data_IF_038997294017
#
_entry.id   IF_038997294017
#
_cell.length_a   1.000
_cell.length_b   1.000
_cell.length_c   1.000
_cell.angle_alpha   90.00
_cell.angle_beta   90.00
_cell.angle_gamma   90.00
#
_symmetry.space_group_name_H-M   'P 1'
#
loop_
_entity.id
_entity.type
_entity.pdbx_description
1 polymer ?
#
# COMPACT_ATOMS: atom_id res chain seq x y z
N UNK A 1 -11.29 44.43 34.95
CA UNK A 1 -11.39 42.77 34.13
C UNK A 1 -12.32 42.39 33.73
N UNK A 2 -13.25 42.98 33.17
CA UNK A 2 -14.32 42.02 31.73
C UNK A 2 -13.60 42.66 30.11
N UNK A 3 -12.56 44.48 30.45
CA UNK A 3 -12.08 44.75 29.00
C UNK A 3 -10.65 43.30 28.45
N UNK A 4 -10.51 42.53 29.49
CA UNK A 4 -9.17 42.12 29.39
C UNK A 4 -9.31 40.52 28.66
N UNK A 5 -10.75 39.94 29.30
CA UNK A 5 -11.63 38.85 28.89
C UNK A 5 -11.91 39.14 27.30
N UNK A 6 -12.36 40.31 26.50
CA UNK A 6 -12.88 40.83 25.51
C UNK A 6 -11.67 40.73 24.70
N UNK A 7 -10.78 41.02 24.97
CA UNK A 7 -9.65 41.49 23.76
C UNK A 7 -8.97 40.32 23.93
N UNK A 8 -9.33 38.82 24.59
CA UNK A 8 -8.44 37.31 24.69
C UNK A 8 -9.66 36.54 24.10
N UNK A 9 -10.63 36.96 23.92
CA UNK A 9 -11.89 36.22 23.22
C UNK A 9 -11.72 36.60 21.74
N UNK A 10 -11.73 38.18 21.32
CA UNK A 10 -11.55 38.83 20.10
C UNK A 10 -9.79 38.35 19.65
N UNK A 11 -9.39 38.11 19.93
CA UNK A 11 -7.77 37.35 19.46
C UNK A 11 -8.37 35.97 19.25
N UNK A 12 -8.63 35.17 20.10
CA UNK A 12 -8.78 33.83 20.02
C UNK A 12 -9.83 33.87 18.72
N UNK A 13 -10.93 34.82 18.47
CA UNK A 13 -11.93 34.67 17.03
C UNK A 13 -11.24 34.79 16.23
N UNK A 14 -10.12 35.62 16.45
CA UNK A 14 -9.26 36.15 14.82
C UNK A 14 -8.43 35.20 14.45
N UNK A 15 -8.05 34.67 15.48
CA UNK A 15 -7.16 33.55 15.17
C UNK A 15 -7.70 32.04 14.64
N UNK A 16 -9.20 32.02 15.19
CA UNK A 16 -9.93 30.54 14.73
C UNK A 16 -10.39 31.17 13.25
N UNK A 17 -10.85 32.45 13.01
CA UNK A 17 -11.04 32.65 11.88
C UNK A 17 -9.80 32.46 10.54
N UNK A 18 -8.64 33.21 10.99
CA UNK A 18 -7.54 32.87 10.19
C UNK A 18 -7.22 31.59 9.85
N UNK A 19 -7.02 30.61 11.15
CA UNK A 19 -7.40 29.22 10.52
C UNK A 19 -8.49 28.89 9.75
N UNK A 20 -9.29 28.68 9.73
CA UNK A 20 -10.40 28.31 9.16
C UNK A 20 -10.44 29.03 7.90
N UNK A 21 -10.00 30.20 7.07
CA UNK A 21 -9.87 30.98 6.43
C UNK A 21 -8.63 30.21 5.09
N UNK A 22 -7.68 29.69 6.21
CA UNK A 22 -6.92 28.91 5.62
C UNK A 22 -6.71 27.84 5.47
N UNK A 23 -8.06 26.93 5.72
CA UNK A 23 -8.43 25.57 5.76
C UNK A 23 -9.07 25.64 4.63
N UNK A 24 -10.02 26.79 4.53
CA UNK A 24 -10.55 26.82 3.30
C UNK A 24 -9.90 27.02 2.10
N UNK A 25 -9.09 27.80 1.71
CA UNK A 25 -7.97 28.15 0.83
C UNK A 25 -7.23 26.94 0.36
N UNK A 26 -7.20 26.28 1.73
CA UNK A 26 -6.45 24.89 1.22
C UNK A 26 -7.00 23.91 0.59
N UNK A 27 -7.91 23.85 0.82
CA UNK A 27 -9.49 22.95 0.48
C UNK A 27 -9.72 23.26 -0.79
N UNK A 28 -9.36 24.16 -0.94
CA UNK A 28 -10.00 24.84 -2.62
C UNK A 28 -8.75 24.67 -3.48
N UNK A 29 -7.73 24.94 -3.05
CA UNK A 29 -6.61 25.23 -3.57
C UNK A 29 -6.30 23.49 -3.84
N UNK A 30 -6.69 22.40 -3.04
CA UNK A 30 -6.28 21.20 -3.44
C UNK A 30 -7.71 20.91 -4.11
N UNK A 31 -8.68 21.19 -4.28
CA UNK A 31 -9.40 20.72 -4.89
C UNK A 31 -9.29 20.90 -6.54
N UNK A 32 -8.64 22.56 -6.72
CA UNK A 32 -8.37 22.84 -7.74
C UNK A 32 -7.31 22.14 -8.41
N UNK A 33 -6.04 21.90 -7.68
CA UNK A 33 -4.97 20.95 -7.80
C UNK A 33 -4.91 19.79 -8.28
N UNK A 34 -6.10 19.04 -7.51
CA UNK A 34 -6.66 17.51 -7.81
C UNK A 34 -7.67 17.59 -9.10
N UNK A 35 -8.21 18.77 -9.53
CA UNK A 35 -9.31 18.98 -10.60
C UNK A 35 -8.29 19.01 -11.82
N UNK A 36 -7.03 19.16 -11.90
CA UNK A 36 -6.05 19.49 -13.06
C UNK A 36 -4.91 18.95 -13.32
N UNK A 37 -4.10 18.50 -11.92
CA UNK A 37 -2.83 17.72 -11.68
C UNK A 37 -3.20 16.66 -11.81
N UNK A 38 -4.76 15.89 -11.24
CA UNK A 38 -4.12 14.09 -10.12
C UNK A 38 -4.97 13.36 -11.02
N UNK A 39 -5.41 12.97 -12.22
CA UNK A 39 -6.26 11.88 -12.02
C UNK A 39 -5.05 10.47 -12.06
N UNK A 40 -5.31 9.57 -11.79
CA UNK A 40 -4.21 8.22 -11.58
C UNK A 40 -3.65 7.94 -12.86
N UNK A 41 -2.78 7.22 -13.28
CA UNK A 41 -2.55 7.18 -14.18
C UNK A 41 -3.63 6.24 -15.38
N UNK A 42 -4.59 7.22 -16.15
CA UNK A 42 -5.31 6.17 -16.53
C UNK A 42 -4.94 5.51 -17.76
N UNK A 43 -3.64 5.93 -17.92
CA UNK A 43 -3.20 5.31 -19.56
C UNK A 43 -3.08 3.78 -19.34
N UNK A 44 -3.59 2.94 -20.39
CA UNK A 44 -3.53 1.31 -20.45
C UNK A 44 -1.87 0.81 -19.34
N UNK A 45 -2.06 0.04 -19.08
CA UNK A 45 -0.79 -0.51 -18.65
C UNK A 45 -0.20 -1.47 -19.40
N UNK A 46 0.80 -1.41 -20.16
CA UNK A 46 1.64 -2.63 -20.86
C UNK A 46 2.17 -3.11 -20.34
N UNK A 47 2.28 -4.44 -20.15
CA UNK A 47 3.30 -5.20 -20.25
C UNK A 47 4.34 -5.08 -21.19
N UNK A 48 5.53 -4.92 -20.92
CA UNK A 48 6.69 -4.83 -21.85
C UNK A 48 7.33 -6.26 -21.67
N UNK A 49 7.16 -6.85 -22.71
CA UNK A 49 7.90 -8.16 -23.41
C UNK A 49 9.59 -7.84 -23.97
N UNK A 50 10.27 -8.05 -22.89
CA UNK A 50 11.70 -8.16 -23.54
C UNK A 50 12.20 -9.04 -25.01
N UNK A 51 11.31 -9.77 -25.34
CA UNK A 51 11.47 -10.95 -25.71
C UNK A 51 10.44 -10.51 -27.21
N UNK A 52 9.60 -10.09 -27.16
CA UNK A 52 8.44 -9.46 -27.86
C UNK A 52 8.35 -8.47 -28.62
N UNK A 53 8.05 -7.77 -29.81
CA UNK A 53 7.75 -6.60 -29.87
C UNK A 53 6.06 -6.44 -30.03
N UNK A 54 5.28 -7.74 -29.43
CA UNK A 54 4.05 -7.34 -29.26
C UNK A 54 3.73 -6.87 -27.87
N UNK A 55 2.90 -6.35 -27.88
CA UNK A 55 2.17 -5.64 -26.50
C UNK A 55 1.52 -6.60 -25.93
N UNK A 56 2.17 -6.84 -24.38
CA UNK A 56 1.24 -8.12 -23.24
C UNK A 56 0.16 -7.17 -22.91
N UNK A 57 -1.03 -7.18 -22.98
CA UNK A 57 -2.01 -6.49 -22.28
C UNK A 57 -1.54 -6.89 -21.23
N UNK A 58 -2.51 -5.59 -19.93
CA UNK A 58 -2.33 -5.87 -18.36
C UNK A 58 -3.86 -6.72 -17.91
N UNK A 59 -3.66 -7.33 -17.62
CA UNK A 59 -4.91 -8.22 -16.57
C UNK A 59 -5.77 -7.14 -15.96
N UNK A 60 -6.89 -7.06 -15.68
CA UNK A 60 -7.65 -6.61 -14.74
C UNK A 60 -7.64 -7.18 -13.43
N UNK A 61 -7.72 -6.61 -12.44
CA UNK A 61 -8.58 -7.64 -11.39
C UNK A 61 -9.45 -7.98 -11.02
N UNK A 62 -10.23 -7.39 -12.06
CA UNK A 62 -12.20 -7.55 -12.17
C UNK A 62 -12.32 -8.70 -12.68
N UNK A 63 -11.57 -9.55 -13.28
CA UNK A 63 -11.05 -10.61 -14.22
C UNK A 63 -11.19 -11.56 -13.37
N UNK A 64 -11.57 -13.58 -13.09
CA UNK A 64 -11.19 -14.31 -12.73
C UNK A 64 -9.49 -14.65 -12.48
N UNK A 65 -9.57 -14.86 -11.10
CA UNK A 65 -8.08 -15.55 -10.66
C UNK A 65 -6.81 -16.26 -12.00
N UNK A 66 -6.01 -15.73 -12.32
CA UNK A 66 -5.62 -16.93 -12.85
C UNK A 66 -4.04 -17.48 -12.01
N UNK A 67 -3.64 -16.64 -11.45
CA UNK A 67 -2.84 -17.62 -10.41
C UNK A 67 -3.14 -16.89 -8.93
N UNK A 68 -2.53 -18.48 -8.09
CA UNK A 68 -2.69 -18.38 -6.81
C UNK A 68 -2.30 -17.00 -6.14
N UNK A 69 -1.27 -16.47 -6.49
CA UNK A 69 -0.13 -15.45 -5.83
C UNK A 69 0.16 -14.51 -6.79
N UNK A 70 -0.31 -12.84 -6.81
CA UNK A 70 0.41 -11.98 -7.07
C UNK A 70 1.15 -11.41 -6.30
N UNK A 71 2.63 -11.71 -6.41
CA UNK A 71 3.35 -10.46 -6.14
C UNK A 71 4.07 -8.80 -6.07
N UNK A 72 3.60 -7.91 -5.66
CA UNK A 72 3.23 -6.45 -6.41
C UNK A 72 4.78 -5.68 -5.74
N UNK A 73 5.62 -5.63 -6.41
CA UNK A 73 6.93 -4.92 -6.16
C UNK A 73 7.32 -3.30 -6.91
N UNK A 74 6.67 -2.21 -6.26
CA UNK A 74 7.30 -0.96 -6.81
C UNK A 74 8.90 -0.56 -6.58
N UNK A 75 9.41 -0.51 -7.79
CA UNK A 75 10.90 0.17 -7.66
C UNK A 75 10.81 1.56 -8.13
N UNK A 76 11.57 2.52 -7.41
CA UNK A 76 12.20 3.74 -7.95
C UNK A 76 13.83 3.91 -7.77
N UNK A 77 14.87 3.71 -8.46
CA UNK A 77 16.03 4.35 -8.21
C UNK A 77 16.72 2.80 -7.40
N UNK A 78 16.41 1.45 -8.16
CA UNK A 78 16.55 0.34 -7.12
C UNK A 78 17.96 -0.62 -8.07
N UNK A 79 18.71 -0.03 -9.13
CA UNK A 79 19.23 -1.10 -9.76
C UNK A 79 20.54 -1.74 -8.64
N UNK A 80 20.56 -1.40 -7.30
CA UNK A 80 21.64 -1.98 -6.29
C UNK A 80 20.51 -2.68 -6.09
N UNK A 81 19.86 -2.72 -5.37
CA UNK A 81 18.84 -3.07 -4.26
C UNK A 81 17.78 -4.29 -4.74
N UNK A 82 17.36 -4.28 -5.75
CA UNK A 82 16.34 -4.96 -6.78
C UNK A 82 16.85 -6.20 -6.37
N UNK A 83 17.67 -6.71 -7.71
CA UNK A 83 18.71 -7.86 -7.83
C UNK A 83 18.45 -9.00 -6.92
N UNK A 84 18.95 -8.63 -5.46
CA UNK A 84 18.97 -9.35 -4.37
C UNK A 84 17.91 -9.99 -3.53
N UNK A 85 16.71 -8.65 -3.75
CA UNK A 85 15.54 -8.69 -3.26
C UNK A 85 14.90 -9.92 -4.20
N UNK A 86 15.14 -9.48 -5.38
CA UNK A 86 14.31 -10.49 -6.81
C UNK A 86 15.04 -11.96 -6.62
N UNK A 87 16.14 -12.00 -6.44
CA UNK A 87 16.43 -13.34 -6.71
C UNK A 87 16.27 -14.24 -4.86
N UNK A 88 16.15 -13.54 -3.66
CA UNK A 88 15.36 -14.16 -2.84
C UNK A 88 14.07 -14.86 -2.66
N UNK A 89 13.60 -13.70 -3.52
CA UNK A 89 12.21 -13.88 -3.74
C UNK A 89 11.52 -15.04 -4.88
N UNK A 90 12.79 -14.97 -5.79
CA UNK A 90 12.16 -16.16 -7.01
C UNK A 90 12.71 -17.18 -6.23
N UNK A 91 13.86 -17.36 -5.74
CA UNK A 91 14.49 -18.66 -5.49
C UNK A 91 13.60 -19.18 -3.82
N UNK A 92 12.27 -18.36 -3.26
CA UNK A 92 11.50 -19.05 -2.35
C UNK A 92 10.09 -19.00 -3.41
N UNK A 93 10.07 -18.68 -4.18
CA UNK A 93 8.74 -18.99 -4.94
C UNK A 93 8.96 -20.23 -5.98
N UNK A 94 10.32 -20.38 -6.53
CA UNK A 94 10.47 -21.91 -7.45
C UNK A 94 10.21 -23.03 -6.23
N UNK A 95 10.94 -22.59 -5.10
CA UNK A 95 10.94 -23.65 -3.74
C UNK A 95 9.37 -24.26 -3.34
N UNK A 96 8.48 -23.28 -3.69
CA UNK A 96 7.17 -23.29 -2.92
C UNK A 96 6.59 -24.46 -4.38
N UNK A 97 6.74 -24.47 -5.69
CA UNK A 97 6.35 -24.29 -6.80
C UNK A 97 7.10 -26.41 -6.71
N UNK A 98 7.78 -26.18 -6.26
CA UNK A 98 8.55 -27.74 -6.39
C UNK A 98 7.60 -28.56 -5.23
N UNK A 99 7.33 -28.06 -4.43
CA UNK A 99 7.18 -28.59 -3.19
C UNK A 99 5.27 -28.89 -3.08
N UNK A 100 5.09 -28.18 -3.74
CA UNK A 100 2.75 -27.49 -4.37
C UNK A 100 3.35 -27.48 -5.81
N UNK A 101 2.49 -28.45 -6.90
CA UNK A 101 2.35 -27.85 -8.08
C UNK A 101 0.73 -27.64 -7.99
N UNK A 102 -0.04 -27.47 -7.52
CA UNK A 102 -0.95 -26.62 -7.71
C UNK A 102 -0.53 -24.79 -7.90
N UNK A 103 0.47 -24.84 -6.82
CA UNK A 103 0.69 -23.35 -6.88
C UNK A 103 1.53 -22.86 -7.65
N UNK A 104 0.74 -21.46 -8.19
CA UNK A 104 1.18 -20.56 -9.25
C UNK A 104 1.50 -19.31 -8.74
N UNK A 105 2.47 -18.58 -9.80
CA UNK A 105 2.79 -17.16 -9.08
C UNK A 105 2.92 -16.17 -10.15
N UNK A 106 2.75 -15.13 -9.80
CA UNK A 106 3.59 -13.96 -11.14
C UNK A 106 4.16 -12.72 -9.97
N UNK A 107 5.26 -12.11 -10.31
CA UNK A 107 6.05 -11.37 -9.33
C UNK A 107 5.66 -10.00 -10.68
N UNK A 108 5.31 -8.87 -10.27
CA UNK A 108 4.68 -7.97 -11.09
C UNK A 108 5.92 -6.71 -10.39
N UNK A 109 6.46 -5.91 -11.16
CA UNK A 109 7.82 -5.23 -10.70
C UNK A 109 7.35 -3.78 -11.49
N UNK A 110 7.00 -2.66 -10.90
CA UNK A 110 6.21 -1.23 -11.43
C UNK A 110 7.44 -0.30 -11.54
N UNK A 111 8.36 0.34 -12.10
CA UNK A 111 8.72 0.92 -12.14
C UNK A 111 8.26 2.51 -12.31
N UNK A 112 8.66 3.18 -11.04
CA UNK A 112 7.95 4.32 -11.08
C UNK A 112 8.84 5.20 -11.56
N UNK A 113 9.27 5.30 -12.65
CA UNK A 113 9.99 6.02 -13.82
C UNK A 113 11.63 6.47 -13.49
N UNK A 114 12.71 5.51 -12.76
CA UNK A 114 13.82 5.31 -12.63
C UNK A 114 14.38 6.01 -13.67
N UNK A 115 15.28 6.62 -13.39
CA UNK A 115 16.74 7.24 -14.14
C UNK A 115 17.45 6.58 -14.07
N UNK A 116 17.91 5.71 -12.84
CA UNK A 116 19.36 4.15 -12.84
C UNK A 116 19.12 3.13 -14.18
N UNK A 117 19.50 2.29 -13.68
CA UNK A 117 19.59 1.14 -14.38
C UNK A 117 18.52 -0.24 -14.12
N UNK A 118 17.02 0.61 -13.14
CA UNK A 118 16.17 -0.61 -12.27
C UNK A 118 15.66 -1.12 -13.70
N UNK A 119 15.14 -0.20 -14.64
CA UNK A 119 15.03 -0.87 -15.92
C UNK A 119 15.29 -2.02 -16.52
N UNK A 120 16.41 -1.61 -16.47
CA UNK A 120 17.47 -2.81 -17.15
C UNK A 120 17.39 -4.36 -16.61
N UNK A 121 17.76 -3.62 -14.88
CA UNK A 121 17.48 -5.05 -13.97
C UNK A 121 16.25 -5.63 -14.19
N UNK A 122 15.00 -5.11 -13.77
CA UNK A 122 13.91 -5.41 -14.21
C UNK A 122 13.52 -6.26 -15.30
N UNK A 123 13.91 -5.84 -16.67
CA UNK A 123 13.49 -6.79 -18.09
C UNK A 123 14.52 -8.08 -17.68
N UNK A 124 15.90 -8.17 -17.13
CA UNK A 124 16.76 -8.99 -16.96
C UNK A 124 16.23 -10.55 -16.50
N UNK A 125 15.00 -10.18 -15.40
CA UNK A 125 14.17 -10.89 -14.47
C UNK A 125 13.02 -11.27 -15.48
N UNK A 126 12.70 -10.55 -16.22
CA UNK A 126 11.54 -11.12 -16.99
C UNK A 126 11.97 -11.83 -18.24
N UNK A 127 13.09 -11.33 -19.13
CA UNK A 127 13.90 -12.66 -19.88
C UNK A 127 14.34 -13.95 -18.55
N UNK A 128 14.74 -13.83 -17.77
CA UNK A 128 14.88 -14.85 -17.06
C UNK A 128 13.87 -16.00 -16.94
N UNK A 129 12.88 -15.45 -16.41
CA UNK A 129 11.67 -16.55 -15.45
C UNK A 129 10.44 -16.63 -16.77
N UNK A 130 10.52 -15.78 -17.79
CA UNK A 130 9.48 -15.59 -18.63
C UNK A 130 8.54 -14.38 -18.03
N UNK A 131 7.35 -13.94 -19.35
CA UNK A 131 6.49 -12.85 -18.82
C UNK A 131 5.54 -13.51 -18.45
N UNK A 132 5.25 -15.03 -18.31
CA UNK A 132 3.95 -15.22 -17.41
C UNK A 132 4.36 -15.88 -15.66
N UNK A 133 5.37 -15.70 -15.60
CA UNK A 133 5.69 -15.47 -13.91
C UNK A 133 6.49 -14.07 -13.30
N UNK A 134 6.77 -13.26 -14.65
CA UNK A 134 7.83 -12.25 -14.31
C UNK A 134 7.55 -10.83 -15.10
N UNK A 135 6.30 -9.51 -14.85
CA UNK A 135 5.82 -9.05 -15.48
C UNK A 135 6.62 -7.63 -15.04
N UNK A 136 6.58 -6.28 -16.06
CA UNK A 136 7.30 -5.17 -15.94
C UNK A 136 6.12 -4.06 -16.17
N UNK A 137 5.84 -3.13 -15.35
CA UNK A 137 5.03 -1.94 -15.76
C UNK A 137 5.76 -0.69 -15.45
N UNK A 138 5.80 -0.06 -16.66
CA UNK A 138 6.44 1.06 -16.32
C UNK A 138 5.80 2.04 -16.38
N UNK A 139 5.59 3.29 -15.21
CA UNK A 139 5.13 4.22 -15.00
C UNK A 139 5.47 5.55 -16.37
N UNK A 140 6.62 5.73 -16.74
CA UNK A 140 7.59 6.67 -17.56
C UNK A 140 7.80 8.23 -16.63
N UNK A 141 7.23 8.33 -15.62
CA UNK A 141 7.66 9.45 -14.49
C UNK A 141 7.37 9.00 -12.65
N UNK A 142 7.92 9.27 -11.87
CA UNK A 142 7.32 9.23 -10.57
C UNK A 142 6.36 9.95 -10.35
N UNK A 143 5.57 9.34 -9.95
CA UNK A 143 4.10 9.54 -9.43
C UNK A 143 4.19 9.26 -7.88
N UNK A 144 5.15 7.86 -7.39
CA UNK A 144 4.83 8.19 -6.06
C UNK A 144 4.43 6.25 -5.83
N UNK A 145 5.17 6.06 -4.39
CA UNK A 145 5.07 4.15 -4.43
C UNK A 145 3.19 4.16 -4.08
N UNK A 146 2.37 4.66 -3.96
CA UNK A 146 1.31 4.42 -3.64
C UNK A 146 0.68 4.37 -4.83
N UNK A 147 0.89 5.33 -6.34
CA UNK A 147 0.61 4.93 -7.84
C UNK A 147 1.16 3.70 -8.18
N UNK A 148 2.06 3.35 -8.27
CA UNK A 148 3.15 2.15 -8.23
C UNK A 148 2.14 0.96 -7.96
N UNK A 149 1.63 0.80 -6.66
CA UNK A 149 1.15 -0.16 -5.86
C UNK A 149 0.32 -0.53 -6.38
N UNK A 150 -0.71 0.83 -6.58
CA UNK A 150 -2.32 0.19 -7.52
C UNK A 150 -2.49 0.23 -8.61
N UNK A 151 -1.13 0.66 -9.68
CA UNK A 151 -1.22 0.06 -10.89
C UNK A 151 -0.90 -1.24 -10.65
N UNK A 152 0.20 -2.09 -9.95
CA UNK A 152 0.40 -3.42 -9.60
C UNK A 152 -0.85 -4.19 -9.41
N UNK A 153 -1.25 -3.62 -8.24
CA UNK A 153 -2.61 -4.38 -7.56
C UNK A 153 -3.70 -4.40 -9.08
N UNK A 154 -4.24 -3.07 -9.01
CA UNK A 154 -5.08 -3.46 -10.05
C UNK A 154 -5.45 -4.22 -11.50
N UNK A 155 -3.79 -4.85 -11.94
CA UNK A 155 -3.01 -5.62 -13.09
C UNK A 155 -2.66 -6.80 -12.90
N UNK A 156 -3.04 -7.28 -11.72
CA UNK A 156 -2.18 -8.53 -11.14
C UNK A 156 -3.73 -9.64 -11.70
N UNK A 157 -3.03 -10.68 -11.77
CA UNK A 157 -3.80 -12.21 -11.54
C UNK A 157 -3.88 -12.99 -10.60
N UNK A 158 -3.77 -12.60 -9.24
CA UNK A 158 -3.79 -13.38 -8.14
C UNK A 158 -5.08 -13.53 -7.24
N UNK A 159 -5.35 -14.89 -6.87
CA UNK A 159 -6.20 -14.62 -5.72
C UNK A 159 -5.82 -14.22 -4.39
N UNK A 160 -4.48 -14.10 -4.02
CA UNK A 160 -3.62 -13.35 -3.22
C UNK A 160 -3.03 -12.57 -3.55
N UNK A 161 -2.55 -10.79 -2.87
CA UNK A 161 -1.80 -10.16 -3.41
C UNK A 161 -0.80 -9.66 -2.34
N UNK A 162 -0.02 -9.84 -2.64
CA UNK A 162 1.42 -9.59 -1.83
C UNK A 162 1.99 -8.55 -2.09
N UNK A 163 1.72 -7.30 -1.66
CA UNK A 163 3.05 -6.31 -1.64
C UNK A 163 4.10 -6.51 -0.97
N UNK A 164 5.57 -6.11 -1.30
CA UNK A 164 6.76 -6.29 -0.95
C UNK A 164 7.50 -5.40 -1.79
N UNK A 165 8.36 -5.10 -0.73
CA UNK A 165 9.43 -3.85 -1.37
C UNK A 165 10.42 -4.02 -1.84
N UNK A 166 11.04 -3.67 -2.72
CA UNK A 166 12.48 -3.58 -3.66
C UNK A 166 13.25 -3.79 -2.86
N UNK A 167 13.89 -3.12 -1.61
CA UNK A 167 14.51 -3.44 -1.06
C UNK A 167 15.48 -4.86 -0.42
N UNK A 168 14.24 -5.53 -0.50
CA UNK A 168 14.51 -6.63 0.24
C UNK A 168 14.67 -6.65 2.01
N UNK A 169 14.49 -5.87 2.61
CA UNK A 169 14.02 -5.29 4.14
C UNK A 169 13.75 -6.46 4.72
N UNK A 170 12.13 -6.78 4.16
CA UNK A 170 11.21 -7.86 4.66
C UNK A 170 11.65 -8.93 4.26
N UNK A 171 11.65 -10.13 5.15
CA UNK A 171 11.86 -11.74 4.48
C UNK A 171 10.74 -12.32 3.64
N UNK A 172 10.89 -12.76 2.72
CA UNK A 172 9.73 -13.32 1.62
C UNK A 172 9.64 -14.46 2.74
N UNK A 173 10.27 -15.46 2.89
CA UNK A 173 10.10 -16.46 4.16
C UNK A 173 8.68 -16.35 5.24
N UNK A 174 8.02 -15.01 5.47
CA UNK A 174 7.25 -14.72 6.18
C UNK A 174 5.75 -14.47 5.76
N UNK A 175 6.06 -14.43 4.07
CA UNK A 175 5.03 -14.83 3.67
C UNK A 175 3.33 -15.29 3.90
N UNK A 176 3.83 -17.28 4.74
CA UNK A 176 2.98 -18.19 4.82
C UNK A 176 2.34 -16.97 6.24
N UNK A 177 3.59 -16.56 7.42
CA UNK A 177 2.58 -16.26 8.23
C UNK A 177 1.14 -15.06 8.21
N UNK A 178 1.61 -13.92 7.04
CA UNK A 178 0.35 -13.51 6.17
C UNK A 178 -1.12 -14.50 5.92
N UNK A 179 -0.52 -14.97 5.01
CA UNK A 179 -1.51 -16.20 4.26
C UNK A 179 -2.32 -17.30 5.58
N UNK A 180 -1.56 -17.80 6.04
CA UNK A 180 -2.16 -18.27 7.17
C UNK A 180 -3.22 -17.98 8.17
N UNK A 181 -2.78 -16.79 8.34
CA UNK A 181 -4.03 -15.80 9.51
C UNK A 181 -4.93 -15.07 8.38
N UNK A 182 -4.87 -14.99 6.71
CA UNK A 182 -5.78 -14.37 5.87
C UNK A 182 -6.85 -15.88 5.51
N UNK A 183 -6.40 -17.27 5.45
CA UNK A 183 -7.24 -18.31 5.77
C UNK A 183 -7.71 -18.90 7.33
N UNK A 184 -7.29 -18.27 8.13
CA UNK A 184 -8.06 -18.45 9.71
C UNK A 184 -9.03 -17.27 9.90
N UNK A 185 -9.03 -16.29 9.03
CA UNK A 185 -9.91 -15.03 9.54
C UNK A 185 -11.21 -15.74 8.56
N UNK A 186 -10.92 -16.00 7.13
CA UNK A 186 -12.25 -16.85 6.08
C UNK A 186 -12.71 -17.81 6.79
N UNK A 187 -12.04 -18.67 7.16
CA UNK A 187 -12.65 -20.02 7.63
C UNK A 187 -13.66 -19.39 9.02
N UNK A 188 -13.54 -18.49 10.01
CA UNK A 188 -14.31 -17.99 10.63
C UNK A 188 -15.47 -17.04 10.46
N UNK A 189 -15.33 -16.74 9.19
CA UNK A 189 -16.20 -15.44 8.35
C UNK A 189 -17.10 -16.44 7.40
N UNK A 190 -16.99 -17.55 7.20
CA UNK A 190 -17.27 -18.87 6.75
C UNK A 190 -18.07 -19.49 7.34
N UNK A 191 -17.49 -19.67 8.61
CA UNK A 191 -18.56 -20.55 9.95
C UNK A 191 -20.10 -19.73 9.98
N UNK A 192 -19.96 -18.49 10.41
CA UNK A 192 -20.63 -17.21 10.44
C UNK A 192 -21.57 -17.55 9.28
N UNK A 193 -20.90 -17.38 7.98
CA UNK A 193 -22.07 -17.39 6.99
C UNK A 193 -22.52 -18.22 6.53
N UNK A 194 -22.23 -19.83 6.52
CA UNK A 194 -22.51 -21.02 5.92
C UNK A 194 -23.80 -21.19 7.33
N UNK A 195 -24.12 -20.86 8.32
CA UNK A 195 -25.03 -20.94 9.04
C UNK A 195 -26.48 -20.64 8.41
N UNK A 196 -25.91 -19.18 8.37
CA UNK A 196 -26.97 -18.56 7.35
C UNK A 196 -27.42 -18.67 5.63
N UNK A 197 -26.62 -19.60 4.77
CA UNK A 197 -26.38 -19.87 3.92
C UNK A 197 -26.51 -21.21 3.20
N UNK A 198 -27.38 -22.15 2.41
CA UNK A 198 -27.48 -22.92 2.33
C UNK A 198 -26.80 -23.43 0.97
N UNK A 199 -25.96 -22.47 0.65
CA UNK A 199 -25.89 -22.65 -1.13
C UNK A 199 -24.84 -21.59 -1.16
N UNK A 200 -23.21 -22.20 -1.33
CA UNK A 200 -22.13 -21.86 -2.56
C UNK A 200 -20.92 -22.25 -1.85
N UNK A 201 -20.09 -22.79 -3.06
CA UNK A 201 -18.65 -23.19 -2.95
C UNK A 201 -17.92 -21.03 -3.08
N UNK A 202 -17.98 -20.93 -1.68
CA UNK A 202 -17.39 -19.32 -1.71
C UNK A 202 -15.73 -19.07 -1.75
N UNK A 203 -15.42 -18.66 -2.73
CA UNK A 203 -13.61 -18.69 -2.73
C UNK A 203 -12.99 -17.82 -1.87
N UNK A 204 -12.11 -18.52 -1.15
CA UNK A 204 -10.79 -17.10 -0.28
C UNK A 204 -10.82 -15.74 -1.15
N UNK A 205 -11.05 -15.95 -2.50
CA UNK A 205 -10.51 -14.56 -2.98
C UNK A 205 -11.75 -14.14 -3.36
N UNK A 206 -12.78 -14.32 -2.65
CA UNK A 206 -14.10 -13.54 -3.01
C UNK A 206 -14.36 -13.00 -1.27
N UNK A 207 -13.79 -13.20 -0.18
CA UNK A 207 -13.95 -12.99 0.98
C UNK A 207 -13.04 -11.83 0.81
N UNK A 208 -13.38 -10.02 0.99
CA UNK A 208 -12.60 -9.46 1.29
C UNK A 208 -11.81 -9.11 2.56
N UNK A 209 -10.39 -9.88 2.96
CA UNK A 209 -9.67 -9.51 3.81
C UNK A 209 -8.49 -9.13 3.96
N UNK A 210 -8.03 -7.94 4.69
CA UNK A 210 -6.43 -7.51 4.36
C UNK A 210 -5.54 -8.13 5.73
N UNK A 211 -4.33 -8.43 5.14
CA UNK A 211 -3.31 -9.10 6.63
C UNK A 211 -2.11 -7.50 6.57
N UNK A 212 -1.09 -7.18 7.84
CA UNK A 212 -0.54 -6.30 7.27
C UNK A 212 0.80 -7.31 8.51
N UNK A 213 1.73 -6.88 7.08
CA UNK A 213 3.53 -6.83 8.28
C UNK A 213 3.63 -5.98 9.35
N UNK A 214 4.21 -5.85 10.60
CA UNK A 214 4.26 -5.23 11.94
C UNK A 214 5.54 -5.48 11.78
N UNK A 215 6.34 -4.01 12.23
CA UNK A 215 7.62 -4.27 12.67
C UNK A 215 7.40 -3.43 14.18
N UNK A 216 6.71 -3.08 14.45
CA UNK A 216 6.14 -3.18 15.91
C UNK A 216 6.58 -3.42 16.94
N UNK A 217 7.31 -5.17 17.14
CA UNK A 217 8.05 -5.41 17.96
C UNK A 217 9.72 -5.34 18.24
N UNK A 218 10.17 -4.56 17.00
CA UNK A 218 11.26 -4.09 16.61
C UNK A 218 11.34 -2.36 17.14
N UNK A 219 10.35 -1.92 17.01
CA UNK A 219 10.14 -0.71 17.78
C UNK A 219 10.41 -0.51 18.78
N UNK A 220 9.97 -1.75 20.00
CA UNK A 220 10.56 -1.15 21.20
C UNK A 220 12.02 -1.29 21.62
N UNK A 221 12.30 -2.17 20.70
CA UNK A 221 13.94 -2.67 21.04
C UNK A 221 14.95 -1.32 20.69
N UNK A 222 14.26 -0.48 19.38
CA UNK A 222 15.17 0.91 19.06
C UNK A 222 14.96 1.92 19.73
N UNK A 223 13.43 1.90 20.78
CA UNK A 223 12.87 3.19 21.02
C UNK A 223 14.02 3.24 22.79
N UNK A 224 14.05 1.82 23.13
CA UNK A 224 15.01 2.23 24.31
C UNK A 224 16.65 2.75 24.41
N UNK A 225 17.14 3.39 22.92
CA UNK A 225 18.55 3.51 22.38
C UNK A 225 18.34 5.05 21.44
N UNK A 226 17.07 5.64 21.40
CA UNK A 226 16.76 6.58 20.47
C UNK A 226 16.43 7.85 21.14
N UNK A 227 17.33 9.28 20.96
CA UNK A 227 17.02 10.06 21.75
C UNK A 227 15.86 11.03 21.21
N UNK A 228 15.21 11.60 22.52
CA UNK A 228 13.95 11.40 23.20
C UNK A 228 13.13 12.41 22.47
N UNK A 229 13.66 13.05 21.82
CA UNK A 229 12.62 14.22 20.57
C UNK A 229 12.24 12.89 19.34
N UNK A 230 13.01 12.22 18.78
CA UNK A 230 12.54 11.28 17.78
C UNK A 230 11.41 10.73 18.37
N UNK A 231 11.39 10.44 19.55
CA UNK A 231 10.40 9.55 20.31
C UNK A 231 8.82 10.41 20.11
N UNK A 232 9.16 11.29 20.55
CA UNK A 232 7.91 12.71 20.62
C UNK A 232 7.62 12.62 19.18
N UNK A 233 8.47 12.92 18.30
CA UNK A 233 7.88 13.16 16.57
C UNK A 233 7.25 11.68 16.30
N UNK A 234 7.65 10.66 16.59
CA UNK A 234 7.16 9.45 16.20
C UNK A 234 5.57 9.00 16.93
N UNK A 235 5.53 9.52 18.17
CA UNK A 235 4.63 9.31 18.87
C UNK A 235 3.47 10.16 18.48
N UNK A 236 3.99 11.59 18.25
CA UNK A 236 2.92 12.21 17.38
C UNK A 236 2.42 12.18 16.26
N UNK A 237 3.51 11.41 15.16
CA UNK A 237 2.83 10.75 13.94
C UNK A 237 1.83 10.11 13.99
N UNK A 238 1.88 9.17 15.08
CA UNK A 238 1.05 7.76 15.20
C UNK A 238 -0.29 8.53 16.02
N UNK A 239 -0.20 9.43 16.29
CA UNK A 239 -1.34 10.02 16.84
C UNK A 239 -2.31 10.92 15.81
N UNK A 240 -1.39 11.13 15.24
CA UNK A 240 -2.46 11.69 13.77
C UNK A 240 -2.84 10.85 12.87
N UNK A 241 -1.81 9.52 12.74
CA UNK A 241 -2.33 8.57 12.16
C UNK A 241 -3.95 8.24 12.70
N UNK A 242 -3.85 7.56 14.03
CA UNK A 242 -4.72 7.15 15.29
C UNK A 242 -6.02 7.95 14.40
N UNK A 243 -5.78 9.24 14.75
CA UNK A 243 -7.10 10.09 14.56
C UNK A 243 -7.82 10.53 13.05
N UNK A 244 -7.06 9.86 12.14
CA UNK A 244 -7.08 10.03 10.86
C UNK A 244 -7.56 8.56 10.33
N UNK A 245 -7.14 7.40 10.69
CA UNK A 245 -7.65 6.55 10.34
C UNK A 245 -8.71 5.30 10.94
N UNK A 246 -8.51 5.64 12.14
CA UNK A 246 -8.71 5.23 13.72
C UNK A 246 -7.28 3.57 14.23
N UNK A 247 -8.18 3.25 15.30
CA UNK A 247 -7.25 1.99 15.68
C UNK A 247 -7.00 0.63 15.33
N UNK A 248 -6.51 0.02 15.21
CA UNK A 248 -6.25 -1.73 14.42
C UNK A 248 -4.97 -1.93 14.13
N UNK A 249 -4.47 -1.38 13.48
CA UNK A 249 -2.85 -1.54 13.39
C UNK A 249 -2.09 -0.50 13.75
N UNK A 250 -1.23 -1.05 13.79
CA UNK A 250 0.29 -0.49 14.78
C UNK A 250 0.50 -0.30 13.70
N UNK A 251 2.01 -0.86 13.05
CA UNK A 251 2.53 -0.55 11.52
C UNK A 251 2.35 -0.33 10.50
N UNK A 252 1.47 0.78 10.38
CA UNK A 252 0.75 0.95 9.18
C UNK A 252 1.43 1.04 7.78
N UNK A 253 3.01 1.25 7.68
CA UNK A 253 4.03 1.82 6.95
C UNK A 253 4.89 0.61 6.66
N UNK A 254 4.72 -0.92 7.13
CA UNK A 254 5.35 -1.63 6.85
C UNK A 254 5.11 -2.17 5.62
N UNK A 255 6.08 -2.18 4.39
CA UNK A 255 5.86 -2.65 2.95
C UNK A 255 5.76 -4.34 2.40
N UNK A 256 5.14 -4.98 3.63
CA UNK A 256 4.41 -5.96 3.61
C UNK A 256 3.23 -6.48 3.77
N UNK A 257 2.32 -6.29 3.24
CA UNK A 257 0.92 -6.55 2.93
C UNK A 257 0.06 -7.31 1.92
N UNK A 258 -0.64 -8.46 2.43
CA UNK A 258 -1.45 -9.17 1.70
C UNK A 258 -2.91 -8.97 1.48
N UNK A 259 -3.69 -9.21 0.71
CA UNK A 259 -4.94 -8.75 0.44
C UNK A 259 -5.55 -9.70 -0.52
N UNK A 260 -6.82 -10.54 -0.47
CA UNK A 260 -7.29 -11.32 -1.23
C UNK A 260 -7.92 -10.10 -2.44
N UNK A 261 -8.07 -10.86 -3.06
CA UNK A 261 -8.52 -10.49 -4.67
C UNK A 261 -9.94 -9.37 -4.34
N UNK A 262 -10.84 -9.88 -3.44
CA UNK A 262 -11.90 -8.93 -3.24
C UNK A 262 -11.38 -8.09 -2.09
N UNK A 263 -11.07 -7.71 -1.68
CA UNK A 263 -10.00 -6.87 -0.69
C UNK A 263 -9.53 -6.31 -1.76
N UNK A 264 -8.27 -6.29 -2.47
CA UNK A 264 -7.90 -5.23 -3.20
C UNK A 264 -8.41 -4.63 -4.56
N UNK A 265 -9.29 -5.46 -5.05
CA UNK A 265 -10.85 -4.66 -5.96
C UNK A 265 -11.50 -3.15 -5.07
N UNK A 266 -12.24 -3.52 -3.89
CA UNK A 266 -12.05 -2.25 -3.30
C UNK A 266 -11.32 -1.41 -2.48
N UNK A 267 -10.38 -1.65 -2.36
CA UNK A 267 -9.41 -0.57 -1.52
C UNK A 267 -8.41 -0.36 -2.65
N UNK A 268 -7.91 -0.83 -3.69
CA UNK A 268 -6.91 0.17 -4.94
C UNK A 268 -7.84 0.79 -6.02
N UNK A 269 -8.69 0.57 -5.77
CA UNK A 269 -10.31 1.04 -7.19
C UNK A 269 -10.32 2.45 -6.38
N UNK A 270 -10.14 2.60 -4.75
CA UNK A 270 -10.33 3.94 -3.71
C UNK A 270 -9.78 4.58 -3.19
N UNK A 271 -8.07 3.95 -3.42
CA UNK A 271 -6.94 4.70 -3.06
C UNK A 271 -6.76 6.37 -3.39
N UNK A 272 -6.66 6.84 -3.30
CA UNK A 272 -6.13 8.65 -3.87
C UNK A 272 -4.90 8.99 -3.67
N UNK A 273 -4.31 8.76 -2.28
CA UNK A 273 -3.28 9.22 -1.96
C UNK A 273 -1.84 8.32 -2.90
N UNK A 274 -1.14 9.29 -3.83
CA UNK A 274 0.33 8.38 -4.76
C UNK A 274 1.55 8.28 -3.54
N UNK A 275 1.72 8.98 -2.78
CA UNK A 275 2.95 8.62 -2.04
C UNK A 275 3.20 7.60 -0.96
N UNK A 276 3.88 8.38 0.17
CA UNK A 276 4.22 7.64 1.64
C UNK A 276 2.86 7.40 2.43
N UNK A 277 1.79 7.98 2.30
CA UNK A 277 0.68 7.58 3.17
C UNK A 277 -0.72 6.99 2.74
N UNK A 278 -0.20 6.41 1.61
CA UNK A 278 -1.29 5.34 1.31
C UNK A 278 -1.71 4.08 1.85
N UNK A 279 -0.84 4.00 2.56
CA UNK A 279 -1.22 3.19 4.04
C UNK A 279 -1.78 3.26 4.94
N UNK A 280 -1.85 4.72 5.17
CA UNK A 280 -3.09 5.09 5.91
C UNK A 280 -4.36 5.13 5.61
N UNK A 281 -4.15 5.26 4.08
CA UNK A 281 -5.43 4.91 3.58
C UNK A 281 -5.65 3.67 3.23
N UNK A 282 -5.55 3.23 2.98
CA UNK A 282 -5.59 1.29 3.17
C UNK A 282 -6.13 1.38 4.27
N UNK A 283 -5.97 1.32 5.82
CA UNK A 283 -6.39 1.39 6.80
C UNK A 283 -8.12 2.12 6.96
N UNK A 284 -7.94 2.74 6.57
CA UNK A 284 -8.93 4.24 6.67
C UNK A 284 -10.49 3.41 5.69
N UNK A 285 -9.93 2.45 4.59
CA UNK A 285 -10.99 2.68 4.11
C UNK A 285 -11.01 0.73 4.08
N UNK A 286 -10.43 -0.06 4.70
CA UNK A 286 -10.98 -1.34 5.68
C UNK A 286 -11.69 -1.45 5.99
N UNK A 287 -11.65 -0.63 7.18
CA UNK A 287 -12.59 -0.08 8.35
C UNK A 287 -14.11 0.55 7.41
N UNK A 288 -13.99 1.38 6.54
CA UNK A 288 -14.83 2.14 5.76
C UNK A 288 -15.72 0.50 5.01
N UNK A 289 -15.21 -0.57 4.42
CA UNK A 289 -15.47 -1.11 4.18
C UNK A 289 -16.12 -2.46 5.03
N UNK A 290 -15.59 -2.55 5.98
CA UNK A 290 -15.73 -3.43 7.07
C UNK A 290 -14.78 -4.75 6.81
N UNK A 291 -13.95 -4.36 6.09
CA UNK A 291 -12.47 -5.87 6.08
C UNK A 291 -12.17 -5.63 7.02
N UNK A 292 -12.16 -6.96 7.86
CA UNK A 292 -11.23 -7.52 8.58
C UNK A 292 -9.90 -7.42 8.29
N UNK A 293 -9.01 -6.89 9.37
CA UNK A 293 -7.89 -6.61 9.07
C UNK A 293 -7.08 -7.14 10.34
N UNK A 294 -5.68 -8.35 9.99
CA UNK A 294 -4.83 -8.73 10.75
C UNK A 294 -3.60 -8.02 11.30
N UNK A 295 -2.62 -7.77 12.05
CA UNK A 295 -1.73 -7.45 12.07
C UNK A 295 -0.28 -8.51 12.44
N UNK A 296 0.37 -8.66 12.05
CA UNK A 296 1.37 -10.00 12.39
C UNK A 296 3.10 -9.32 12.11
N UNK A 297 3.69 -9.83 13.31
CA UNK A 297 5.41 -9.77 13.27
C UNK A 297 6.19 -10.31 12.36
N UNK A 298 7.04 -9.14 11.67
CA UNK A 298 7.36 -9.93 10.48
C UNK A 298 8.79 -9.59 10.63
N UNK A 299 9.76 -10.21 9.81
CA UNK A 299 11.80 -10.50 10.21
C UNK A 299 11.59 -9.23 9.36
N UNK A 300 12.22 -8.32 9.96
CA UNK A 300 13.10 -6.94 8.85
C UNK A 300 14.27 -6.79 9.46
N UNK A 301 15.23 -6.61 8.41
CA UNK A 301 16.34 -5.79 8.80
C UNK A 301 16.49 -4.60 7.85
N UNK A 302 17.62 -3.46 8.70
CA UNK A 302 17.85 -2.19 8.23
C UNK A 302 18.68 -2.34 6.50
N UNK A 303 18.20 -1.90 5.79
CA UNK A 303 18.90 -2.14 4.64
C UNK A 303 19.71 -0.54 3.83
N UNK A 304 20.41 0.00 3.87
CA UNK A 304 21.02 1.22 3.58
C UNK A 304 20.13 1.69 1.95
N UNK A 305 20.42 2.99 2.42
CA UNK A 305 19.96 3.49 0.84
C UNK A 305 18.53 4.13 1.19
N UNK A 306 17.92 4.84 2.18
CA UNK A 306 16.35 4.63 2.22
C UNK A 306 16.03 5.97 0.94
N UNK A 307 14.81 6.03 0.89
CA UNK A 307 14.47 6.94 -0.34
C UNK A 307 13.40 7.90 0.65
N UNK A 308 12.76 7.73 1.88
CA UNK A 308 12.71 8.70 2.70
C UNK A 308 13.68 9.68 3.49
N UNK A 309 13.25 10.89 2.79
CA UNK A 309 13.97 12.13 3.63
C UNK A 309 13.10 12.70 4.56
N UNK A 310 13.81 12.93 5.63
CA UNK A 310 13.00 13.63 7.05
C UNK A 310 11.90 14.54 6.24
N UNK A 311 12.69 15.99 5.75
CA UNK A 311 11.94 16.40 4.38
C UNK A 311 10.36 16.32 4.47
N UNK A 312 10.09 14.80 4.28
CA UNK A 312 9.25 14.28 3.59
C UNK A 312 7.86 14.48 4.66
N UNK A 313 8.46 14.64 5.94
CA UNK A 313 7.46 14.17 7.06
C UNK A 313 6.37 15.16 7.23
N UNK A 314 6.74 16.92 6.60
CA UNK A 314 5.51 17.62 6.56
C UNK A 314 4.65 17.27 5.47
N UNK A 315 4.91 16.74 3.99
CA UNK A 315 4.19 16.33 3.25
C UNK A 315 3.04 14.95 3.48
N UNK A 316 3.73 14.08 4.62
CA UNK A 316 3.08 13.12 5.17
C UNK A 316 1.79 13.52 6.15
N UNK A 317 2.08 14.15 7.02
CA UNK A 317 1.52 15.15 7.71
C UNK A 317 0.36 15.93 6.79
N UNK A 318 0.48 16.22 6.02
CA UNK A 318 -0.21 16.79 5.04
C UNK A 318 -1.35 16.05 4.12
N UNK A 319 -0.87 15.08 3.72
CA UNK A 319 -1.48 14.02 3.31
C UNK A 319 -2.73 13.35 3.68
N UNK A 320 -2.27 13.18 5.03
CA UNK A 320 -2.93 12.54 6.40
C UNK A 320 -4.05 13.98 6.62
N UNK A 321 -3.92 14.76 6.74
CA UNK A 321 -4.72 15.45 7.15
C UNK A 321 -5.94 16.19 6.20
N UNK A 322 -5.09 15.87 4.32
CA UNK A 322 -6.47 15.98 3.44
C UNK A 322 -7.02 15.02 3.00
N UNK A 323 -6.59 13.70 3.35
CA UNK A 323 -7.25 11.99 3.13
C UNK A 323 -8.26 12.40 4.38
N UNK A 324 -8.04 12.83 5.47
CA UNK A 324 -8.87 12.50 6.83
C UNK A 324 -10.32 13.87 6.11
N UNK A 325 -10.08 14.57 6.23
CA UNK A 325 -10.69 16.19 5.10
C UNK A 325 -11.73 15.42 4.39
N UNK A 326 -11.35 14.68 2.62
CA UNK A 326 -11.57 14.57 2.03
C UNK A 326 -12.49 13.11 1.85
N UNK A 327 -12.47 12.42 3.11
CA UNK A 327 -13.10 11.17 2.97
C UNK A 327 -14.70 12.05 3.94
N UNK A 328 -13.86 12.42 5.16
CA UNK A 328 -15.20 12.90 6.16
C UNK A 328 -16.13 14.27 5.37
N UNK A 329 -16.02 15.14 4.49
CA UNK A 329 -16.33 16.02 4.11
C UNK A 329 -17.72 15.48 2.75
N UNK A 330 -16.88 14.02 2.51
CA UNK A 330 -17.70 13.39 1.32
C UNK A 330 -16.70 14.23 -0.55
N UNK A 331 -15.93 14.98 -0.34
CA UNK A 331 -15.28 15.25 -1.26
C UNK A 331 -14.53 13.84 -2.08
N UNK A 332 -14.27 13.40 -1.41
CA UNK A 332 -13.44 12.02 -1.58
C UNK A 332 -14.37 11.00 -1.73
N UNK A 333 -15.69 11.13 -2.69
CA UNK A 333 -16.27 9.73 -3.00
C UNK A 333 -15.80 8.13 -2.89
N UNK A 334 -16.38 7.67 -3.08
CA UNK A 334 -15.50 6.28 -2.36
C UNK A 334 -16.90 5.33 -3.26
N UNK A 335 -16.06 4.65 -4.52
CA UNK A 335 -17.08 3.40 -4.89
C UNK A 335 -17.28 2.09 -4.84
N UNK A 336 -18.47 2.08 -4.24
CA UNK A 336 -19.33 0.98 -3.54
C UNK A 336 -19.59 -0.30 -4.13
#
# INVERSE_FOLDING_TARGET
MMEWVWRILELFGGVALLLLVALITVVLFEAYRRRFNNAHVERNAIFEDPNSLKPVPCPSIFEPAEKYLSLIIPAFNEEHRLPGALDETMNYLQRRVEKDKSFSYEVIIIDDGSVDGTKRVAFDFVKKYKVDNVRVILLGKNHGKGEAIRKGMLHSRGELLLMLDADGATKINDLEKLEDQIRAVARQEFDLKDVAASDSSIMISDIPIAAFGSRAHLEEKALATRKWYRNFLMKGFHLVVLLAAGPGIRDTQCGFKMFTRAAARKLFTNIRLKRWCFDVELVYLCKYFGIPTVEISVTWSEIPGSKVNPLSIPNMLWEIVLMSTGYRTGMWKIRV
#
